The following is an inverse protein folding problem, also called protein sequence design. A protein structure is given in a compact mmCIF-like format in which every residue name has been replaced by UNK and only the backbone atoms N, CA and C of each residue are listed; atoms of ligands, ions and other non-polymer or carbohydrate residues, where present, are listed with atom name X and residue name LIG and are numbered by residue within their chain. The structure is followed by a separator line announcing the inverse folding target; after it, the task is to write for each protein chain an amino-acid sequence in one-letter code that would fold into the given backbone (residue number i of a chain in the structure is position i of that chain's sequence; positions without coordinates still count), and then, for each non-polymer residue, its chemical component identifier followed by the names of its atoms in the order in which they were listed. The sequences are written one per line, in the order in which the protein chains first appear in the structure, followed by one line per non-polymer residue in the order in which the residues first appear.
data_IF_736981939304
#
_entry.id   IF_736981939304
#
_cell.length_a   1.000
_cell.length_b   1.000
_cell.length_c   1.000
_cell.angle_alpha   90.00
_cell.angle_beta   90.00
_cell.angle_gamma   90.00
#
_symmetry.space_group_name_H-M   'P 1'
#
loop_
_entity.id
_entity.type
_entity.pdbx_description
1 polymer ?
#
# COMPACT_ATOMS: atom_id res chain seq x y z
N UNK A 1 59.01 -71.14 1.46
CA UNK A 1 59.86 -70.91 3.02
C UNK A 1 59.91 -69.24 2.73
N UNK A 2 59.31 -68.60 3.95
CA UNK A 2 58.99 -67.07 4.04
C UNK A 2 58.88 -66.18 2.89
N UNK A 3 58.02 -64.95 2.90
CA UNK A 3 57.33 -64.21 4.22
C UNK A 3 56.68 -63.67 3.61
N UNK A 4 55.35 -63.68 4.77
CA UNK A 4 54.11 -62.50 5.16
C UNK A 4 54.27 -61.14 5.03
N UNK A 5 53.34 -60.69 4.45
CA UNK A 5 52.93 -59.59 4.92
C UNK A 5 51.55 -59.23 4.71
N UNK A 6 50.85 -58.23 5.43
CA UNK A 6 49.49 -58.05 5.46
C UNK A 6 48.41 -56.96 5.17
N UNK A 7 47.44 -56.79 4.78
CA UNK A 7 46.36 -55.80 5.31
C UNK A 7 46.59 -54.29 4.82
N UNK A 8 46.25 -53.85 3.90
CA UNK A 8 44.89 -52.40 4.53
C UNK A 8 43.62 -52.67 3.41
N UNK A 9 42.66 -52.13 4.46
CA UNK A 9 41.09 -51.72 3.79
C UNK A 9 41.26 -50.30 3.17
N UNK A 10 40.50 -50.33 2.50
CA UNK A 10 39.96 -48.78 1.81
C UNK A 10 38.94 -48.93 0.79
N UNK A 11 37.47 -48.92 1.08
CA UNK A 11 36.45 -48.59 0.08
C UNK A 11 36.28 -47.00 0.05
N UNK A 12 36.25 -46.42 -0.98
CA UNK A 12 35.72 -45.05 -1.15
C UNK A 12 34.53 -45.28 -1.91
N UNK A 13 33.24 -44.29 -1.39
CA UNK A 13 32.36 -44.13 -1.74
C UNK A 13 32.06 -42.88 -2.13
N UNK A 14 32.66 -41.95 -3.18
CA UNK A 14 32.24 -40.72 -3.33
C UNK A 14 30.92 -40.39 -3.57
N UNK A 15 30.39 -39.97 -2.86
CA UNK A 15 29.39 -39.17 -2.73
C UNK A 15 29.16 -37.84 -3.10
N UNK A 16 28.69 -37.53 -4.12
CA UNK A 16 28.56 -36.30 -4.77
C UNK A 16 27.33 -35.32 -4.21
N UNK A 17 27.12 -34.75 -2.76
CA UNK A 17 26.09 -33.79 -2.78
C UNK A 17 26.26 -32.59 -3.24
N UNK A 18 25.71 -32.21 -4.41
CA UNK A 18 24.98 -30.94 -4.42
C UNK A 18 24.02 -29.84 -4.31
N UNK A 19 25.01 -29.48 -3.54
CA UNK A 19 24.24 -28.14 -2.59
C UNK A 19 23.46 -27.41 -3.71
N UNK A 20 22.47 -27.69 -3.43
CA UNK A 20 21.62 -26.16 -4.49
C UNK A 20 21.78 -25.01 -3.32
N UNK A 21 22.58 -23.86 -3.88
CA UNK A 21 22.68 -22.88 -3.45
C UNK A 21 21.54 -21.60 -3.45
N UNK A 22 20.77 -21.85 -2.91
CA UNK A 22 19.76 -20.72 -2.98
C UNK A 22 20.71 -19.19 -2.74
N UNK A 23 21.33 -18.42 -3.95
CA UNK A 23 21.90 -17.27 -3.97
C UNK A 23 20.31 -16.82 -3.47
N UNK A 24 20.14 -16.22 -2.39
CA UNK A 24 19.88 -14.92 -1.82
C UNK A 24 19.80 -13.62 -2.54
N UNK A 25 18.68 -12.79 -3.14
CA UNK A 25 19.21 -11.29 -3.73
C UNK A 25 19.89 -10.91 -2.93
N UNK A 26 21.11 -10.25 -2.85
CA UNK A 26 21.81 -9.06 -2.33
C UNK A 26 20.83 -7.99 -2.54
N UNK A 27 19.86 -7.76 -1.63
CA UNK A 27 19.31 -6.50 -2.03
C UNK A 27 20.42 -5.57 -1.08
N UNK A 28 20.64 -4.32 -1.76
CA UNK A 28 21.53 -3.17 -1.09
C UNK A 28 20.22 -3.02 0.12
N UNK A 29 20.95 -2.96 1.24
CA UNK A 29 20.63 -2.54 2.66
C UNK A 29 19.76 -1.47 2.04
N UNK A 30 18.50 -0.88 2.61
CA UNK A 30 18.21 0.59 2.39
C UNK A 30 18.45 1.47 3.10
N UNK A 31 19.35 2.80 2.63
CA UNK A 31 20.48 3.75 3.31
C UNK A 31 19.16 4.65 3.66
N UNK A 32 18.88 5.05 5.35
CA UNK A 32 18.42 5.91 6.18
C UNK A 32 19.69 7.22 6.07
N UNK A 33 18.97 7.96 5.67
CA UNK A 33 20.09 9.23 5.18
C UNK A 33 19.13 10.61 6.37
N UNK A 34 18.10 10.08 6.76
CA UNK A 34 17.36 11.18 7.75
C UNK A 34 16.67 10.26 8.81
N UNK A 35 16.39 10.71 10.09
CA UNK A 35 14.75 10.02 10.83
C UNK A 35 14.08 10.25 10.22
N UNK A 36 13.30 9.29 10.03
CA UNK A 36 11.49 9.88 9.49
C UNK A 36 11.01 10.46 10.86
N UNK A 37 9.86 11.68 10.52
CA UNK A 37 9.35 12.76 10.83
C UNK A 37 7.59 12.86 10.49
N UNK A 38 7.05 11.87 11.21
CA UNK A 38 5.55 12.20 11.00
C UNK A 38 4.90 13.17 10.74
N UNK A 39 5.02 14.38 10.96
CA UNK A 39 4.73 15.90 11.57
C UNK A 39 5.13 16.61 10.02
N UNK A 40 5.44 16.39 9.12
CA UNK A 40 5.70 16.61 7.70
C UNK A 40 4.83 16.83 6.99
N UNK A 41 3.62 16.49 7.51
CA UNK A 41 2.29 16.47 6.55
C UNK A 41 1.27 16.62 7.73
N UNK A 42 0.04 17.47 7.19
CA UNK A 42 -0.93 17.41 7.53
C UNK A 42 -2.16 16.63 6.85
N UNK A 43 -2.96 15.89 7.58
CA UNK A 43 -2.82 15.74 9.06
C UNK A 43 -1.46 14.68 9.48
N UNK A 44 -0.96 14.86 10.45
CA UNK A 44 0.12 13.94 11.06
C UNK A 44 0.17 12.43 10.86
N UNK A 45 0.90 11.89 9.93
CA UNK A 45 0.84 10.67 10.04
C UNK A 45 1.44 10.27 11.25
N UNK A 46 0.86 8.64 11.56
CA UNK A 46 0.75 8.16 12.59
C UNK A 46 2.01 7.17 13.19
N UNK A 47 3.08 7.29 11.53
CA UNK A 47 3.95 6.07 11.87
C UNK A 47 4.59 6.77 10.24
N UNK A 48 5.73 6.74 10.30
CA UNK A 48 6.73 6.38 8.97
C UNK A 48 7.70 5.56 9.08
N UNK A 49 8.13 5.25 7.57
CA UNK A 49 9.25 4.46 7.49
C UNK A 49 9.96 5.58 6.47
N UNK A 50 11.53 5.87 7.43
CA UNK A 50 12.73 6.36 6.84
C UNK A 50 12.54 7.72 6.09
N UNK A 51 13.68 8.29 5.59
CA UNK A 51 14.04 8.52 4.44
C UNK A 51 15.11 8.29 3.78
N UNK A 52 14.71 7.37 3.31
CA UNK A 52 15.42 6.54 2.42
C UNK A 52 16.53 7.13 1.19
N UNK A 53 17.49 6.97 0.95
CA UNK A 53 18.95 7.32 -0.16
C UNK A 53 17.98 7.13 -1.87
N UNK A 54 17.76 8.14 -2.46
CA UNK A 54 17.05 7.93 -3.58
C UNK A 54 15.87 7.87 -4.18
N UNK A 55 15.40 7.75 -5.34
CA UNK A 55 13.73 7.63 -5.90
C UNK A 55 13.77 6.11 -5.75
N UNK A 56 12.74 5.66 -4.71
CA UNK A 56 11.86 4.59 -4.69
C UNK A 56 11.21 4.05 -5.40
N UNK A 57 10.43 5.27 -6.33
CA UNK A 57 9.40 5.67 -6.78
C UNK A 57 9.16 5.22 -8.14
N UNK A 58 10.34 4.51 -8.89
CA UNK A 58 10.33 4.31 -10.11
C UNK A 58 10.05 3.26 -10.74
N UNK A 59 9.23 2.53 -10.17
CA UNK A 59 9.03 0.55 -10.86
C UNK A 59 10.03 -0.08 -11.23
N UNK A 60 11.38 -0.07 -11.04
CA UNK A 60 13.14 -0.71 -10.88
C UNK A 60 12.17 -2.23 -9.62
N UNK A 61 12.98 -3.47 -10.43
CA UNK A 61 12.74 -4.54 -9.48
C UNK A 61 13.54 -3.95 -7.74
N UNK A 62 14.67 -3.52 -8.27
CA UNK A 62 15.52 -2.88 -6.72
C UNK A 62 14.53 -2.04 -5.65
N UNK A 63 13.96 -1.00 -6.88
CA UNK A 63 12.89 0.18 -6.00
C UNK A 63 11.43 -0.11 -5.37
N UNK A 64 11.07 -1.50 -5.98
CA UNK A 64 10.29 -2.34 -5.77
C UNK A 64 10.31 -3.32 -4.61
N UNK A 65 11.64 -3.91 -4.52
CA UNK A 65 11.88 -4.72 -3.30
C UNK A 65 11.96 -3.87 -2.04
N UNK A 66 12.60 -2.99 -2.32
CA UNK A 66 12.86 -1.73 -1.06
C UNK A 66 11.64 -0.95 -0.84
N UNK A 67 10.32 -0.45 -1.89
CA UNK A 67 9.39 -0.34 -0.89
C UNK A 67 9.10 -1.64 -0.12
N UNK A 68 8.80 -3.03 -0.48
CA UNK A 68 8.54 -3.96 0.19
C UNK A 68 8.83 -4.03 1.40
N UNK A 69 10.50 -3.92 1.71
CA UNK A 69 11.05 -3.56 3.27
C UNK A 69 10.36 -2.12 3.72
N UNK A 70 10.66 -1.37 3.20
CA UNK A 70 9.93 -0.08 4.30
C UNK A 70 8.53 -0.26 4.74
N UNK A 71 7.47 -0.79 3.41
CA UNK A 71 6.58 -0.82 4.04
C UNK A 71 5.76 -1.84 5.07
N UNK A 72 7.13 -2.90 5.41
CA UNK A 72 6.99 -3.63 5.84
C UNK A 72 7.62 -3.18 7.49
N UNK A 73 8.15 -2.17 7.47
CA UNK A 73 8.97 -1.91 8.84
C UNK A 73 7.08 -0.40 9.77
N UNK A 74 6.61 -0.14 8.48
CA UNK A 74 5.70 0.33 9.22
C UNK A 74 4.78 -0.58 10.41
N UNK A 75 3.99 0.19 11.49
CA UNK A 75 3.44 -0.62 12.28
C UNK A 75 1.73 -0.74 11.78
N UNK A 76 1.66 -2.09 12.16
CA UNK A 76 -0.03 -2.55 11.31
C UNK A 76 0.42 -4.09 10.76
N UNK A 77 1.12 -4.40 10.17
CA UNK A 77 1.78 -5.93 9.55
C UNK A 77 1.56 -5.21 8.27
N UNK A 78 2.08 -4.31 7.92
CA UNK A 78 1.27 -3.81 6.00
C UNK A 78 2.15 -4.22 5.44
N UNK A 79 2.09 -5.17 4.25
CA UNK A 79 2.75 -5.71 2.97
C UNK A 79 2.48 -4.84 2.06
N UNK A 80 3.59 -4.76 0.68
CA UNK A 80 3.51 -4.35 -0.49
C UNK A 80 3.36 -5.70 -1.05
N UNK A 81 2.76 -6.23 -2.34
CA UNK A 81 3.05 -7.53 -2.98
C UNK A 81 4.09 -6.93 -4.03
N UNK A 82 4.85 -6.10 -4.34
CA UNK A 82 5.24 -5.87 -5.19
C UNK A 82 4.63 -5.47 -6.85
N UNK A 83 3.23 -5.39 -6.75
CA UNK A 83 2.58 -5.42 -8.40
C UNK A 83 2.76 -3.17 -8.27
N UNK A 84 3.59 -3.07 -9.20
CA UNK A 84 3.85 -1.75 -9.30
C UNK A 84 2.68 -1.50 -10.32
N UNK A 85 2.67 -2.39 -11.43
CA UNK A 85 1.86 -2.07 -12.42
C UNK A 85 0.41 -1.64 -12.07
N UNK A 86 -0.34 -1.83 -10.36
CA UNK A 86 -1.36 -2.03 -10.30
C UNK A 86 -1.40 -0.35 -9.45
N UNK A 87 0.07 0.25 -9.08
CA UNK A 87 0.50 1.34 -9.15
C UNK A 87 0.19 2.64 -9.88
N UNK A 88 1.41 2.48 -10.66
CA UNK A 88 1.51 3.08 -11.51
C UNK A 88 0.83 2.86 -13.00
N UNK A 89 -0.66 3.71 -13.56
CA UNK A 89 -0.26 4.97 -12.91
C UNK A 89 -1.52 5.15 -12.59
N UNK A 90 -2.23 4.46 -11.86
CA UNK A 90 -3.43 4.63 -11.25
C UNK A 90 -2.95 5.07 -9.94
N UNK A 91 -2.36 5.14 -9.35
CA UNK A 91 -1.91 5.67 -8.01
C UNK A 91 -1.00 6.42 -7.64
N UNK A 92 -0.37 6.53 -8.88
CA UNK A 92 0.97 7.75 -8.67
C UNK A 92 0.56 9.16 -9.46
N UNK A 93 1.17 10.10 -8.35
CA UNK A 93 1.02 11.56 -9.03
C UNK A 93 2.29 12.25 -8.89
N UNK A 94 2.75 12.88 -9.88
CA UNK A 94 3.84 13.37 -10.20
C UNK A 94 3.58 15.22 -10.43
N UNK A 95 2.70 15.52 -9.67
CA UNK A 95 2.02 16.98 -9.22
C UNK A 95 1.62 16.73 -7.73
N UNK A 96 1.36 18.28 -7.33
CA UNK A 96 0.61 18.57 -6.05
C UNK A 96 -0.39 19.32 -6.64
N UNK A 97 -1.58 18.81 -6.10
CA UNK A 97 -2.51 20.21 -6.25
C UNK A 97 -2.92 21.37 -5.05
N UNK A 98 -3.14 22.39 -5.25
CA UNK A 98 -3.42 23.64 -4.58
C UNK A 98 -1.89 24.05 -3.89
N UNK A 99 -0.55 23.47 -4.73
CA UNK A 99 0.51 23.65 -4.05
C UNK A 99 1.57 22.72 -3.06
N UNK A 100 0.36 21.93 -2.44
CA UNK A 100 1.19 21.16 -1.48
C UNK A 100 0.35 20.29 -1.17
N UNK A 101 -0.64 19.68 -1.56
CA UNK A 101 -1.65 18.09 -1.59
C UNK A 101 -1.20 17.23 -2.32
N UNK A 102 -1.15 16.21 -1.69
CA UNK A 102 -1.39 14.51 -2.47
C UNK A 102 -2.57 14.54 -2.53
N UNK A 103 -2.83 14.92 -3.75
CA UNK A 103 -4.16 14.51 -4.01
C UNK A 103 -4.39 12.98 -5.42
N UNK A 104 -5.31 12.19 -4.99
CA UNK A 104 -4.91 10.84 -5.43
C UNK A 104 -6.41 10.56 -6.51
N UNK A 105 -7.21 11.84 -6.24
CA UNK A 105 -8.49 12.15 -7.07
C UNK A 105 -9.62 11.22 -6.24
N UNK A 106 -9.47 10.56 -5.25
CA UNK A 106 -10.35 10.03 -4.13
C UNK A 106 -10.08 10.00 -2.97
N UNK A 107 -11.30 9.86 -1.86
CA UNK A 107 -11.49 9.87 -0.94
C UNK A 107 -10.45 8.38 0.05
N UNK A 108 -9.55 9.35 0.83
CA UNK A 108 -8.76 7.86 1.24
C UNK A 108 -9.28 8.57 2.76
N UNK A 109 -9.48 6.78 3.52
CA UNK A 109 -10.02 6.32 4.47
C UNK A 109 -8.92 5.67 5.52
N UNK A 110 -9.03 5.53 6.19
CA UNK A 110 -8.89 4.40 7.96
C UNK A 110 -6.96 4.43 7.91
N UNK A 111 -6.65 3.71 7.35
CA UNK A 111 -4.79 3.19 7.42
C UNK A 111 -4.67 3.26 6.16
N UNK A 112 -4.22 4.75 5.69
CA UNK A 112 -3.37 4.87 4.23
C UNK A 112 -2.24 5.05 4.44
N UNK A 113 -1.41 4.07 3.51
CA UNK A 113 -0.21 4.28 3.30
C UNK A 113 0.15 5.42 1.78
N UNK A 114 1.17 6.52 1.97
CA UNK A 114 1.73 7.00 1.27
C UNK A 114 3.17 7.25 1.12
N UNK A 115 3.37 6.74 -0.06
CA UNK A 115 5.21 6.91 -0.67
C UNK A 115 4.99 7.85 -1.20
N UNK A 116 6.34 9.23 -0.78
CA UNK A 116 6.41 10.18 -1.77
C UNK A 116 8.17 9.98 -1.58
N UNK A 117 8.38 10.92 -3.05
CA UNK A 117 9.67 10.79 -3.33
C UNK A 117 10.19 12.34 -3.85
N UNK A 118 11.69 12.82 -2.62
CA UNK A 118 11.57 14.29 -2.95
C UNK A 118 13.33 14.11 -3.34
N UNK A 119 13.52 14.83 -4.28
CA UNK A 119 15.06 14.68 -5.14
C UNK A 119 16.10 15.78 -5.44
N UNK A 120 15.64 17.13 -4.65
CA UNK A 120 16.56 18.19 -4.32
C UNK A 120 16.05 18.92 -2.89
N UNK A 121 16.09 17.92 -1.70
CA UNK A 121 16.15 18.86 -0.35
C UNK A 121 17.13 19.19 -0.03
N UNK A 122 16.91 20.36 0.27
CA UNK A 122 18.43 20.81 1.36
C UNK A 122 18.98 20.18 2.35
N UNK A 123 20.42 20.25 2.19
CA UNK A 123 21.48 19.65 3.59
C UNK A 123 21.81 18.25 3.03
N UNK A 124 21.91 17.57 3.44
CA UNK A 124 22.87 15.74 3.03
C UNK A 124 21.64 14.85 3.11
N UNK A 125 20.18 15.45 3.38
CA UNK A 125 19.46 14.79 2.75
C UNK A 125 19.24 14.38 0.85
N UNK A 126 19.53 15.36 0.69
CA UNK A 126 19.56 15.73 -0.81
C UNK A 126 18.18 15.06 -1.89
N UNK A 127 18.19 13.58 -1.88
CA UNK A 127 17.36 12.81 -2.39
C UNK A 127 16.81 11.66 -1.68
N UNK A 128 15.95 11.69 -1.47
CA UNK A 128 15.39 10.89 -0.56
C UNK A 128 13.27 10.24 -1.12
N UNK A 129 13.43 9.10 -0.89
CA UNK A 129 11.82 8.84 -0.28
C UNK A 129 11.81 8.20 0.74
N UNK A 130 10.13 8.56 1.28
CA UNK A 130 9.67 8.59 2.75
C UNK A 130 8.12 7.56 2.53
N UNK A 131 7.99 6.88 3.39
CA UNK A 131 6.56 6.01 3.75
C UNK A 131 5.60 6.41 4.42
N UNK A 132 4.89 7.25 4.39
CA UNK A 132 3.86 7.78 6.04
C UNK A 132 2.88 6.68 5.77
N UNK A 133 2.38 6.27 6.84
CA UNK A 133 1.21 5.66 7.66
C UNK A 133 0.54 6.37 8.19
N UNK A 134 -1.33 6.72 7.33
CA UNK A 134 -1.66 7.50 8.18
C UNK A 134 -3.06 7.07 9.17
N UNK A 135 -3.61 7.43 9.61
CA UNK A 135 -5.36 6.79 9.72
C UNK A 135 -6.38 7.98 10.16
N UNK A 136 -6.86 7.70 8.65
CA UNK A 136 -7.84 8.76 8.17
C UNK A 136 -9.49 8.66 8.83
N UNK A 137 -9.53 7.84 9.44
CA UNK A 137 -10.89 7.50 10.16
C UNK A 137 -11.89 6.94 9.16
N UNK A 138 -13.29 6.87 9.93
CA UNK A 138 -14.47 7.36 8.88
C UNK A 138 -14.66 7.93 7.92
N UNK A 139 -14.65 9.25 9.17
CA UNK A 139 -14.77 10.41 7.99
C UNK A 139 -13.91 10.80 6.47
N UNK A 140 -12.58 10.26 6.63
CA UNK A 140 -11.72 9.91 5.36
C UNK A 140 -11.01 11.79 5.28
N UNK A 141 -10.40 11.58 4.17
CA UNK A 141 -9.72 13.02 3.92
C UNK A 141 -9.43 12.59 1.90
N UNK A 142 -9.70 13.93 1.55
CA UNK A 142 -9.66 14.05 -0.08
C UNK A 142 -8.24 13.87 -0.35
N UNK A 143 -7.46 14.42 0.79
CA UNK A 143 -5.66 14.63 0.35
C UNK A 143 -5.20 14.88 1.56
N UNK A 144 -3.67 14.48 1.77
CA UNK A 144 -2.85 15.13 2.88
C UNK A 144 -2.01 16.47 1.62
N UNK A 145 -1.83 16.94 2.90
CA UNK A 145 -0.93 18.12 2.70
C UNK A 145 0.51 17.84 3.49
N UNK A 146 1.35 18.61 2.18
CA UNK A 146 2.85 18.43 2.72
C UNK A 146 2.76 19.48 3.39
N UNK A 147 3.94 19.60 4.69
CA UNK A 147 4.13 21.20 5.33
C UNK A 147 5.37 21.56 4.74
N UNK A 148 6.11 21.05 4.06
CA UNK A 148 7.08 21.31 3.33
C UNK A 148 7.21 20.44 1.70
N UNK A 149 7.69 21.17 0.48
CA UNK A 149 6.86 20.89 -0.87
C UNK A 149 8.68 20.86 -1.97
N UNK A 150 9.71 21.44 -1.06
CA UNK A 150 10.61 21.17 -1.93
C UNK A 150 11.35 20.09 -2.42
N UNK A 151 11.66 20.20 -3.49
CA UNK A 151 12.27 18.89 -4.13
C UNK A 151 11.08 17.69 -4.84
N UNK A 152 9.54 17.87 -4.01
CA UNK A 152 8.78 17.01 -4.53
C UNK A 152 8.90 17.16 -5.67
N UNK A 153 8.75 15.65 -6.34
CA UNK A 153 9.24 15.04 -7.57
C UNK A 153 7.91 14.17 -7.71
N UNK A 154 7.32 13.24 -6.89
CA UNK A 154 6.22 12.15 -7.35
C UNK A 154 5.63 11.54 -5.69
N UNK A 155 4.11 11.04 -5.94
CA UNK A 155 4.06 9.96 -4.41
C UNK A 155 3.15 8.96 -4.89
N UNK A 156 3.05 7.58 -4.26
CA UNK A 156 1.82 6.75 -4.72
C UNK A 156 1.48 6.41 -3.61
N UNK A 157 0.05 5.90 -3.72
CA UNK A 157 -0.74 5.70 -2.60
C UNK A 157 -1.01 3.84 -2.82
N UNK A 158 -0.53 3.69 -1.52
CA UNK A 158 -0.19 1.59 -1.37
C UNK A 158 -1.33 1.55 -0.91
N UNK A 159 -2.13 1.54 -0.19
CA UNK A 159 -3.33 0.93 0.53
C UNK A 159 -3.78 2.24 1.13
N UNK A 160 -5.19 2.24 1.28
CA UNK A 160 -6.47 3.09 1.65
C UNK A 160 -7.36 2.11 2.57
N UNK A 161 -7.62 2.52 3.49
CA UNK A 161 -8.59 1.77 4.35
C UNK A 161 -10.21 1.63 3.95
N UNK A 162 -11.00 0.95 3.58
CA UNK A 162 -12.38 0.85 3.51
C UNK A 162 -13.30 2.18 3.73
N UNK A 163 -13.75 2.54 2.84
CA UNK A 163 -14.55 3.70 2.65
C UNK A 163 -15.86 3.36 3.98
N UNK A 164 -16.84 4.52 4.60
CA UNK A 164 -18.26 4.23 5.21
C UNK A 164 -18.65 3.54 4.19
N UNK A 165 -19.21 2.18 4.60
CA UNK A 165 -20.29 1.75 3.95
C UNK A 165 -21.38 2.30 4.73
N UNK A 166 -22.74 2.48 4.18
CA UNK A 166 -23.56 2.77 4.95
C UNK A 166 -24.24 1.39 5.80
N UNK A 167 -24.14 1.54 7.21
CA UNK A 167 -24.70 0.35 8.05
C UNK A 167 -26.20 -0.58 7.49
N UNK A 168 -25.69 -1.86 7.88
CA UNK A 168 -26.96 -2.53 7.70
C UNK A 168 -28.34 -2.06 7.74
N UNK A 169 -28.26 -0.81 8.58
CA UNK A 169 -29.88 -0.32 9.18
C UNK A 169 -29.77 0.90 8.36
N UNK A 170 -29.39 1.36 7.58
CA UNK A 170 -29.36 2.21 6.48
C UNK A 170 -29.62 1.64 5.09
N UNK A 171 -29.54 -0.36 4.75
CA UNK A 171 -29.83 -0.39 3.88
C UNK A 171 -30.95 -0.96 3.81
N UNK A 172 -31.52 -1.85 5.05
CA UNK A 172 -32.86 -1.65 5.36
C UNK A 172 -34.06 -0.74 5.64
N UNK A 173 -33.46 0.66 6.22
CA UNK A 173 -34.48 1.34 6.57
C UNK A 173 -35.25 2.23 4.82
N UNK A 174 -33.93 2.07 3.60
CA UNK A 174 -34.48 2.24 2.60
C UNK A 174 -35.10 1.06 2.24
N UNK A 175 -34.94 -0.12 2.27
CA UNK A 175 -35.74 -1.30 1.81
C UNK A 175 -37.14 -1.38 2.08
N UNK A 176 -37.26 -0.75 3.42
CA UNK A 176 -38.29 -0.76 4.34
C UNK A 176 -39.17 0.40 3.45
N UNK A 177 -38.21 1.75 3.31
CA UNK A 177 -38.94 3.41 3.24
C UNK A 177 -39.55 2.45 1.18
N UNK A 178 -38.86 1.60 0.54
CA UNK A 178 -39.08 1.26 -1.37
C UNK A 178 -40.44 0.62 -0.70
N UNK A 179 -40.66 -0.47 0.12
CA UNK A 179 -40.97 -1.46 0.44
C UNK A 179 -42.53 -1.04 0.45
N UNK A 180 -42.64 -0.05 1.51
CA UNK A 180 -43.56 0.50 2.17
C UNK A 180 -44.20 1.82 1.11
N UNK A 181 -43.16 2.33 0.29
CA UNK A 181 -43.91 3.27 -0.78
C UNK A 181 -45.01 2.13 -1.96
N UNK A 182 -44.07 0.77 -2.58
CA UNK A 182 -44.63 0.16 -3.80
C UNK A 182 -45.82 -0.80 -3.03
N UNK A 183 -45.58 -1.03 -1.84
CA UNK A 183 -46.91 -1.74 -0.93
C UNK A 183 -48.17 -0.76 -1.11
N UNK A 184 -48.15 0.24 -0.82
CA UNK A 184 -49.38 1.23 -1.08
C UNK A 184 -49.64 1.54 -2.15
N UNK A 185 -49.00 1.42 -3.31
CA UNK A 185 -49.12 1.78 -4.50
C UNK A 185 -49.71 0.65 -5.31
N UNK A 186 -49.55 -0.35 -4.78
CA UNK A 186 -50.59 -1.94 -5.37
C UNK A 186 -51.71 -2.36 -4.81
N UNK A 187 -51.64 -1.65 -3.17
CA UNK A 187 -52.77 -1.48 -2.74
C UNK A 187 -53.99 -1.07 -3.45
N UNK A 188 -53.34 0.63 -3.88
CA UNK A 188 -54.27 1.13 -4.57
C UNK A 188 -54.91 0.84 -5.76
N UNK A 189 -54.07 0.06 -6.66
CA UNK A 189 -54.58 -0.52 -7.57
C UNK A 189 -55.50 -1.50 -7.92
N UNK A 190 -55.77 -2.05 -6.78
CA UNK A 190 -56.83 -3.05 -6.76
C UNK A 190 -57.91 -2.61 -6.24
N UNK A 191 -58.14 -1.63 -6.09
CA UNK A 191 -59.87 -0.53 -5.45
C UNK A 191 -60.13 0.51 -7.00
N UNK A 192 -59.32 0.15 -8.35
CA UNK A 192 -60.06 0.60 -9.34
C UNK A 192 -60.06 -0.23 -10.51
N UNK A 193 -60.96 -0.94 -10.12
CA UNK A 193 -61.37 -2.10 -11.47
C UNK A 193 -62.99 -2.38 -11.39
N UNK A 194 -63.90 -1.39 -11.64
CA UNK A 194 -65.29 -1.21 -12.14
C UNK A 194 -65.45 0.15 -12.91
N UNK A 195 -65.27 -0.81 -14.02
CA UNK A 195 -65.92 0.05 -15.10
C UNK A 195 -66.90 -1.23 -16.19
N UNK A 196 -68.05 -0.71 -15.84
CA UNK A 196 -69.14 -1.21 -16.54
C UNK A 196 -69.23 -0.61 -17.53
N UNK A 197 -69.23 -1.39 -18.77
CA UNK A 197 -69.78 -1.01 -20.28
C UNK A 197 -71.18 -1.10 -20.59
N UNK A 198 -71.19 0.51 -21.34
CA UNK A 198 -73.00 0.43 -20.94
C UNK A 198 -73.03 -0.08 -22.87
#
# INVERSE_FOLDING_TARGET
MKTLKAKLFGAALLGACATFGVSAPANAALTVVSPCDPSLTTPDAIACAGYYSGNLLNGSPTDIANQQAAIATLPGGFTFDGNWSALDPAFKITSLSNVNQLNFGKMLFGPTIIGAHFGNVYGPAGNVSVFWLFDLGKTGASYVSLDHTQGFSNAVLYTTGPGAVPEPSTWALLLVGFGAVGGLMRMRRKQISNVSYA
#
